data_IF_298090940976
#
_entry.id   IF_298090940976
#
_cell.length_a   1.000
_cell.length_b   1.000
_cell.length_c   1.000
_cell.angle_alpha   90.00
_cell.angle_beta   90.00
_cell.angle_gamma   90.00
#
_symmetry.space_group_name_H-M   'P 1'
#
loop_
_entity.id
_entity.type
_entity.pdbx_description
1 polymer ?
#
# COMPACT_ATOMS: atom_id res chain seq x y z
N UNK A 1 -29.59 13.91 27.41
CA UNK A 1 -29.50 13.92 25.79
C UNK A 1 -28.20 13.33 25.30
N UNK A 2 -28.30 12.21 24.76
CA UNK A 2 -27.25 11.49 24.28
C UNK A 2 -27.21 12.70 22.89
N UNK A 3 -26.03 13.11 22.76
CA UNK A 3 -25.45 13.99 21.80
C UNK A 3 -25.17 12.79 20.59
N UNK A 4 -25.92 12.96 19.21
CA UNK A 4 -25.91 12.09 18.13
C UNK A 4 -24.55 12.54 17.68
N UNK A 5 -23.57 11.73 17.55
CA UNK A 5 -22.19 11.82 16.83
C UNK A 5 -22.82 11.55 15.18
N UNK A 6 -22.67 13.12 14.76
CA UNK A 6 -22.86 12.94 12.95
C UNK A 6 -21.67 12.26 12.72
N UNK A 7 -22.03 10.87 11.98
CA UNK A 7 -20.79 9.99 11.23
C UNK A 7 -20.46 11.02 9.95
N UNK A 8 -19.51 11.61 9.68
CA UNK A 8 -18.82 12.56 8.79
C UNK A 8 -19.16 11.99 7.41
N UNK A 9 -19.60 12.19 6.47
CA UNK A 9 -20.05 11.90 5.07
C UNK A 9 -18.91 11.73 4.46
N UNK A 10 -17.52 10.74 4.78
CA UNK A 10 -16.62 10.76 4.20
C UNK A 10 -16.31 9.56 4.00
N UNK A 11 -16.78 8.24 5.45
CA UNK A 11 -16.52 7.29 6.04
C UNK A 11 -16.65 6.12 4.80
N UNK A 12 -15.90 6.46 3.74
CA UNK A 12 -16.00 5.22 2.45
C UNK A 12 -14.66 5.23 2.38
N UNK A 13 -13.66 5.47 2.82
CA UNK A 13 -12.16 5.62 2.74
C UNK A 13 -11.06 5.38 3.56
N UNK A 14 -11.85 4.59 4.92
CA UNK A 14 -10.73 4.34 5.84
C UNK A 14 -10.45 3.11 5.38
N UNK A 15 -9.42 2.25 4.93
CA UNK A 15 -9.21 0.97 4.78
C UNK A 15 -9.68 -0.10 5.95
N UNK A 16 -10.39 -0.79 5.22
CA UNK A 16 -11.62 -1.40 6.01
C UNK A 16 -11.00 -2.76 6.51
N UNK A 17 -10.34 -3.03 7.09
CA UNK A 17 -9.94 -4.34 8.32
C UNK A 17 -10.97 -4.31 9.02
N UNK A 18 -12.03 -5.76 9.21
CA UNK A 18 -13.35 -5.58 9.39
C UNK A 18 -12.71 -5.27 11.12
N UNK A 19 -13.35 -4.08 12.38
CA UNK A 19 -12.85 -3.60 13.27
C UNK A 19 -14.15 -3.85 13.85
N UNK A 20 -14.43 -5.59 14.62
CA UNK A 20 -15.64 -5.81 15.77
C UNK A 20 -15.93 -4.82 16.86
N UNK A 21 -15.01 -4.55 17.08
CA UNK A 21 -15.56 -3.71 18.31
C UNK A 21 -13.95 -2.76 18.74
N UNK A 22 -14.18 -1.51 19.08
CA UNK A 22 -13.49 -0.62 19.48
C UNK A 22 -13.93 -0.32 21.03
N UNK A 23 -12.92 0.16 22.11
CA UNK A 23 -13.03 0.33 23.29
C UNK A 23 -11.79 0.99 23.62
N UNK A 24 -11.84 1.99 24.84
CA UNK A 24 -10.60 2.31 25.48
C UNK A 24 -10.49 1.61 26.70
N UNK A 25 -9.17 1.49 27.23
CA UNK A 25 -8.94 0.57 28.57
C UNK A 25 -8.04 1.01 29.14
N UNK A 26 -7.73 0.69 30.33
CA UNK A 26 -6.78 0.87 31.15
C UNK A 26 -5.96 -0.07 31.46
N UNK A 27 -4.71 -0.24 30.40
CA UNK A 27 -4.07 -1.53 30.18
C UNK A 27 -2.59 -1.44 31.09
N UNK A 28 -2.14 -2.85 31.47
CA UNK A 28 -0.41 -2.42 32.46
C UNK A 28 0.71 -2.03 31.02
N UNK A 29 1.70 -1.56 31.44
CA UNK A 29 2.38 -1.25 30.77
C UNK A 29 3.27 -2.41 30.18
N UNK A 30 3.32 -2.88 31.01
CA UNK A 30 3.84 -4.88 30.44
C UNK A 30 3.62 -5.06 29.38
N UNK A 31 2.20 -4.98 29.15
CA UNK A 31 1.16 -5.41 28.08
C UNK A 31 1.67 -4.65 26.62
N UNK A 32 1.88 -3.47 26.68
CA UNK A 32 2.35 -2.18 26.11
C UNK A 32 3.46 -2.43 25.52
N UNK A 33 4.36 -2.20 26.38
CA UNK A 33 5.46 -1.44 26.04
C UNK A 33 6.88 -1.96 26.43
N UNK A 34 6.99 -2.14 28.29
CA UNK A 34 7.93 -1.66 28.81
C UNK A 34 7.39 -2.90 29.69
N UNK A 35 8.51 -4.11 29.81
CA UNK A 35 8.08 -5.20 30.43
C UNK A 35 9.00 -4.47 32.18
N UNK A 36 7.67 -5.12 33.13
CA UNK A 36 7.71 -4.99 34.77
C UNK A 36 7.54 -3.51 35.01
N UNK A 37 6.84 -2.60 34.48
CA UNK A 37 6.21 -1.44 34.16
C UNK A 37 5.45 -1.59 35.51
N UNK A 38 5.14 -1.12 36.96
CA UNK A 38 3.60 -1.38 37.27
C UNK A 38 2.63 -0.75 36.92
N UNK A 39 3.11 0.59 36.23
CA UNK A 39 1.71 1.52 35.92
C UNK A 39 0.91 1.29 34.63
N UNK A 40 -0.42 1.66 35.05
CA UNK A 40 -1.62 1.43 33.83
C UNK A 40 -1.24 2.57 32.91
N UNK A 41 -1.71 2.41 32.02
CA UNK A 41 -2.05 3.39 30.68
C UNK A 41 -3.05 3.18 30.14
N UNK A 42 -3.72 4.64 29.83
CA UNK A 42 -4.92 4.26 28.82
C UNK A 42 -4.73 4.15 27.39
N UNK A 43 -5.46 2.75 26.57
CA UNK A 43 -4.92 2.84 25.53
C UNK A 43 -6.28 2.55 24.56
N UNK A 44 -6.05 2.54 23.68
CA UNK A 44 -7.11 2.47 22.50
C UNK A 44 -7.29 0.49 21.80
N UNK A 45 -8.25 0.21 22.76
CA UNK A 45 -8.00 -1.18 21.58
C UNK A 45 -9.34 -1.69 20.68
N UNK A 46 -8.21 -2.39 20.10
CA UNK A 46 -9.77 -2.99 18.53
C UNK A 46 -9.60 -4.22 18.69
N UNK A 47 -10.60 -5.57 18.17
CA UNK A 47 -11.09 -6.10 18.42
C UNK A 47 -11.63 -6.57 16.98
N UNK A 48 -10.42 -7.72 16.23
CA UNK A 48 -10.38 -8.15 15.11
C UNK A 48 -11.12 -9.09 14.68
N UNK A 49 -11.59 -9.46 13.41
CA UNK A 49 -11.27 -10.99 13.36
C UNK A 49 -10.03 -11.79 13.43
N UNK A 50 -10.35 -12.95 13.34
CA UNK A 50 -8.89 -14.28 13.63
C UNK A 50 -8.05 -13.66 12.49
N UNK A 51 -6.97 -13.45 13.16
CA UNK A 51 -5.92 -12.57 11.42
C UNK A 51 -4.79 -12.70 12.54
N UNK A 52 -3.41 -12.43 11.70
CA UNK A 52 -2.06 -12.38 12.14
C UNK A 52 -1.94 -10.90 11.95
N UNK A 53 -1.24 -10.13 12.89
CA UNK A 53 -1.12 -8.58 13.28
C UNK A 53 0.37 -8.70 13.48
N UNK A 54 1.24 -7.62 12.40
CA UNK A 54 2.33 -7.70 12.55
C UNK A 54 2.65 -6.08 12.17
N UNK A 55 3.34 -5.62 12.19
CA UNK A 55 3.92 -3.82 12.04
C UNK A 55 4.50 -4.20 10.56
N UNK A 56 4.83 -3.19 9.75
CA UNK A 56 5.56 -2.89 8.35
C UNK A 56 6.59 -3.12 8.78
N UNK A 57 7.16 -2.66 9.25
CA UNK A 57 8.33 -3.00 9.72
C UNK A 57 9.15 -4.63 9.94
N UNK A 58 8.38 -5.08 11.00
CA UNK A 58 8.38 -6.57 10.96
C UNK A 58 7.85 -7.34 9.64
N UNK A 59 7.11 -6.96 8.76
CA UNK A 59 7.00 -7.05 7.70
C UNK A 59 7.64 -7.24 6.87
N UNK A 60 8.04 -6.06 6.83
CA UNK A 60 9.81 -6.61 5.69
C UNK A 60 10.73 -7.05 6.32
N UNK A 61 10.88 -7.37 7.47
CA UNK A 61 12.31 -7.51 7.98
C UNK A 61 12.01 -8.98 7.72
N UNK A 62 10.98 -10.08 8.04
CA UNK A 62 10.06 -11.41 8.27
C UNK A 62 10.27 -11.59 6.66
N UNK A 63 9.56 -10.74 5.87
CA UNK A 63 9.78 -11.34 4.73
C UNK A 63 11.05 -11.57 3.92
N UNK A 64 11.80 -10.80 4.04
CA UNK A 64 13.26 -10.39 3.29
C UNK A 64 14.33 -11.67 3.99
N UNK A 65 13.96 -12.84 5.07
CA UNK A 65 14.36 -13.31 5.79
C UNK A 65 13.98 -14.81 4.85
N UNK A 66 12.37 -14.69 4.16
CA UNK A 66 12.30 -15.96 3.03
C UNK A 66 12.66 -15.95 2.16
N UNK A 67 13.76 -16.99 1.76
CA UNK A 67 15.04 -17.27 0.78
C UNK A 67 13.40 -18.02 -0.56
N UNK A 68 12.15 -18.40 -0.54
CA UNK A 68 11.25 -18.30 -1.82
C UNK A 68 10.60 -17.05 -2.05
N UNK A 69 10.68 -16.89 -3.08
CA UNK A 69 10.35 -16.45 -4.10
C UNK A 69 10.25 -14.57 -3.71
N UNK A 70 11.72 -14.01 -4.35
CA UNK A 70 11.45 -13.02 -4.82
C UNK A 70 10.50 -11.69 -5.23
N UNK A 71 9.71 -12.58 -6.30
CA UNK A 71 8.73 -11.32 -6.85
C UNK A 71 7.29 -11.49 -6.00
N UNK A 72 7.23 -12.66 -5.26
CA UNK A 72 5.87 -12.71 -4.25
C UNK A 72 6.75 -11.90 -3.24
N UNK A 73 7.54 -12.05 -2.95
CA UNK A 73 8.10 -10.01 -2.06
C UNK A 73 8.01 -9.31 -2.51
N UNK A 74 8.42 -8.94 -3.68
CA UNK A 74 8.17 -7.35 -4.21
C UNK A 74 6.89 -7.31 -4.45
N UNK A 75 5.90 -8.20 -5.11
CA UNK A 75 4.46 -7.86 -4.48
C UNK A 75 3.84 -7.60 -3.56
N UNK A 76 3.96 -7.98 -2.43
CA UNK A 76 3.72 -7.86 -1.04
C UNK A 76 4.11 -6.34 -1.02
N UNK A 77 5.39 -5.62 -0.84
CA UNK A 77 5.99 -4.45 -0.72
C UNK A 77 5.60 -3.53 -1.29
N UNK A 78 5.37 -3.46 -2.56
CA UNK A 78 4.46 -2.75 -3.53
C UNK A 78 3.08 -2.55 -3.22
N UNK A 79 2.01 -3.75 -3.20
CA UNK A 79 1.62 -3.61 -2.13
C UNK A 79 0.97 -2.64 -1.39
N UNK A 80 1.57 -3.30 -0.56
CA UNK A 80 1.77 -2.17 1.29
C UNK A 80 2.01 -0.81 0.74
N UNK A 81 2.86 -0.47 0.23
CA UNK A 81 3.03 0.47 -0.48
C UNK A 81 2.39 1.44 -1.35
N UNK A 82 1.24 0.79 -1.99
CA UNK A 82 0.26 1.28 -2.75
C UNK A 82 -1.03 1.55 -1.69
N UNK A 83 -0.83 0.68 -1.00
CA UNK A 83 -1.99 1.38 0.26
C UNK A 83 -1.56 2.19 1.36
N UNK A 84 -0.32 2.29 1.86
CA UNK A 84 0.19 3.83 1.79
C UNK A 84 -0.06 4.89 1.82
N UNK A 85 0.10 4.77 0.02
CA UNK A 85 -0.14 5.93 -0.82
C UNK A 85 -1.48 6.82 -0.53
N UNK A 86 -2.36 5.72 -0.77
CA UNK A 86 -4.03 5.80 -0.45
C UNK A 86 -4.02 6.61 1.08
N UNK A 87 -3.69 6.04 2.12
CA UNK A 87 -3.97 6.77 3.32
C UNK A 87 -3.42 8.16 3.16
N UNK A 88 -2.09 7.82 3.15
CA UNK A 88 -1.70 9.71 2.74
C UNK A 88 -2.17 10.48 1.73
N UNK A 89 -2.86 10.02 0.86
CA UNK A 89 -2.94 10.76 -0.32
C UNK A 89 -4.80 11.34 0.07
N UNK A 90 -5.29 9.91 1.38
CA UNK A 90 -6.45 11.06 2.18
C UNK A 90 -6.19 12.06 3.20
N UNK A 91 -4.67 11.94 3.35
CA UNK A 91 -4.43 12.92 4.84
C UNK A 91 -4.50 14.48 3.80
N UNK A 92 -3.69 13.72 2.42
CA UNK A 92 -3.56 15.45 1.45
C UNK A 92 -4.77 15.59 1.08
N UNK A 93 -5.62 15.17 0.94
CA UNK A 93 -7.22 15.48 0.52
C UNK A 93 -7.69 16.50 1.68
N UNK A 94 -7.58 16.17 2.68
CA UNK A 94 -7.68 17.14 4.20
C UNK A 94 -6.94 17.89 4.49
N UNK A 95 -6.21 18.20 3.60
CA UNK A 95 -5.10 19.74 3.54
C UNK A 95 -3.52 19.74 4.17
N UNK A 96 -4.00 17.91 4.77
CA UNK A 96 -2.26 17.85 5.56
C UNK A 96 -0.93 17.66 4.45
N UNK A 97 -0.07 18.35 4.83
CA UNK A 97 1.23 18.34 3.97
C UNK A 97 2.49 17.52 4.68
N UNK A 98 2.49 17.33 6.25
CA UNK A 98 3.34 16.49 6.69
C UNK A 98 2.78 15.65 7.52
N UNK A 99 3.72 14.78 7.64
CA UNK A 99 2.94 13.57 8.52
C UNK A 99 4.41 12.87 9.33
N UNK A 100 4.08 12.60 10.55
CA UNK A 100 5.42 11.66 11.13
C UNK A 100 4.77 10.21 10.94
N UNK A 101 5.50 9.51 10.12
CA UNK A 101 5.38 7.41 9.44
C UNK A 101 6.44 6.90 10.49
N UNK A 102 5.62 6.07 11.06
CA UNK A 102 6.66 4.97 11.72
C UNK A 102 6.29 3.75 11.49
N UNK A 103 6.95 3.36 10.23
CA UNK A 103 7.20 2.09 10.42
C UNK A 103 6.67 0.81 11.59
N UNK A 104 7.11 0.91 12.50
CA UNK A 104 6.91 0.29 13.27
C UNK A 104 5.33 0.82 14.23
N UNK A 105 4.84 1.47 14.02
CA UNK A 105 3.30 1.64 14.40
C UNK A 105 2.12 1.18 13.38
N UNK A 106 2.41 1.13 12.49
CA UNK A 106 1.53 0.68 10.90
C UNK A 106 1.15 -0.60 11.24
N UNK A 107 0.23 -0.76 10.86
CA UNK A 107 -0.68 -2.14 11.28
C UNK A 107 -0.67 -3.03 10.18
N UNK A 108 0.02 -4.09 9.70
CA UNK A 108 -0.64 -5.12 8.91
C UNK A 108 -1.66 -6.24 9.10
N UNK A 109 -2.69 -6.25 8.77
CA UNK A 109 -3.55 -7.40 9.08
C UNK A 109 -3.36 -9.02 8.00
N UNK A 110 -3.23 -10.34 8.35
CA UNK A 110 -3.24 -11.10 7.16
C UNK A 110 -3.95 -11.98 7.65
N UNK A 111 -5.20 -11.92 6.99
CA UNK A 111 -6.18 -13.15 6.88
C UNK A 111 -5.57 -14.27 6.21
N UNK A 112 -6.50 -15.64 6.78
CA UNK A 112 -6.04 -16.89 5.85
C UNK A 112 -6.29 -16.66 4.26
N UNK A 113 -7.79 -15.90 3.80
CA UNK A 113 -7.93 -15.31 2.85
C UNK A 113 -7.23 -14.29 2.37
N UNK A 114 -6.91 -13.52 2.82
CA UNK A 114 -6.21 -12.23 2.27
C UNK A 114 -4.88 -12.13 2.06
N UNK A 115 -4.34 -12.78 0.84
CA UNK A 115 -3.06 -12.30 0.64
C UNK A 115 -2.58 -11.63 -0.93
N UNK A 116 -2.05 -10.69 -0.76
CA UNK A 116 -1.30 -9.85 0.15
C UNK A 116 -1.45 -9.29 1.53
N UNK A 117 -1.18 -9.04 2.50
CA UNK A 117 -1.45 -8.54 3.29
C UNK A 117 -1.87 -6.64 3.41
N UNK A 118 -3.14 -5.99 4.72
CA UNK A 118 -3.84 -5.62 4.37
C UNK A 118 -3.24 -4.37 5.63
N UNK A 119 -3.13 -3.38 5.11
CA UNK A 119 -2.80 -1.97 6.12
C UNK A 119 -3.66 -1.57 7.15
N UNK A 120 -4.15 -1.64 8.11
CA UNK A 120 -4.93 -1.00 8.97
C UNK A 120 -4.28 0.00 9.31
N UNK A 121 -5.41 0.87 9.20
CA UNK A 121 -4.80 2.38 9.96
C UNK A 121 -6.48 3.01 10.53
N UNK A 122 -6.25 3.15 11.85
CA UNK A 122 -6.99 3.29 12.74
C UNK A 122 -7.10 4.30 13.07
N UNK A 123 -8.32 5.19 13.60
CA UNK A 123 -8.49 6.43 13.83
C UNK A 123 -7.40 6.97 14.51
N UNK A 124 -7.02 7.00 15.57
CA UNK A 124 -5.87 7.25 16.47
C UNK A 124 -4.71 7.44 15.65
N UNK A 125 -3.97 6.92 14.43
CA UNK A 125 -3.14 6.57 13.88
C UNK A 125 -3.09 7.92 13.70
N UNK A 126 -4.31 8.30 12.08
CA UNK A 126 -4.23 9.92 11.64
C UNK A 126 -3.82 10.91 12.51
N UNK A 127 -4.24 10.81 13.85
CA UNK A 127 -3.72 11.99 14.53
C UNK A 127 -2.87 11.68 15.68
N UNK A 128 -2.00 10.48 15.52
CA UNK A 128 -1.04 10.65 15.91
C UNK A 128 0.42 10.92 14.98
N UNK A 129 -0.33 10.70 13.57
CA UNK A 129 0.91 11.08 12.02
C UNK A 129 0.63 12.56 12.20
N UNK A 130 -0.13 13.69 13.16
CA UNK A 130 -0.32 14.64 12.44
C UNK A 130 0.55 15.39 13.94
N UNK A 131 0.77 15.07 14.97
CA UNK A 131 0.78 16.03 16.18
C UNK A 131 2.60 15.38 16.21
N UNK A 132 3.16 14.51 15.86
CA UNK A 132 4.63 14.42 16.53
C UNK A 132 5.92 15.26 15.74
N UNK A 133 6.84 15.45 16.45
CA UNK A 133 7.72 16.47 15.98
C UNK A 133 8.68 16.22 15.15
N UNK A 134 8.81 14.73 14.71
CA UNK A 134 9.82 14.49 13.54
C UNK A 134 8.64 13.91 12.36
N UNK A 135 8.42 15.39 11.78
CA UNK A 135 7.41 15.57 10.34
C UNK A 135 7.97 15.00 8.88
N UNK A 136 7.84 14.48 8.39
CA UNK A 136 8.24 14.52 6.46
C UNK A 136 7.06 14.98 6.04
N UNK A 137 7.65 15.38 4.65
CA UNK A 137 6.30 15.88 3.34
C UNK A 137 5.78 14.39 3.31
N UNK A 138 4.69 14.51 2.67
CA UNK A 138 4.08 13.02 2.46
C UNK A 138 4.76 12.33 1.32
N UNK A 139 5.19 12.99 0.46
CA UNK A 139 6.32 12.15 -0.68
C UNK A 139 7.59 11.50 0.14
N UNK A 140 8.24 11.96 1.44
CA UNK A 140 8.97 11.67 1.99
C UNK A 140 8.58 10.49 2.50
N UNK A 141 7.92 10.85 3.14
CA UNK A 141 6.90 9.20 4.39
C UNK A 141 6.87 8.32 2.97
N UNK A 142 6.31 7.86 1.63
CA UNK A 142 6.42 7.23 0.89
C UNK A 142 7.51 6.83 0.41
N UNK A 143 8.69 8.09 -0.03
CA UNK A 143 9.88 7.86 -0.07
C UNK A 143 10.89 6.99 0.95
N UNK A 144 10.95 7.14 2.17
CA UNK A 144 11.29 6.41 3.05
C UNK A 144 10.96 5.11 3.89
N UNK A 145 9.60 4.35 3.12
CA UNK A 145 9.08 3.52 3.17
C UNK A 145 9.16 2.61 2.07
N UNK A 146 9.44 3.14 1.04
CA UNK A 146 10.21 2.27 -0.48
C UNK A 146 12.01 1.94 -0.31
N UNK A 147 12.53 3.04 0.40
CA UNK A 147 13.59 2.92 0.51
C UNK A 147 14.17 1.19 1.99
N UNK A 148 12.94 1.94 2.85
CA UNK A 148 13.28 0.96 3.93
C UNK A 148 13.23 -0.68 3.41
N UNK A 149 11.75 -0.80 2.58
CA UNK A 149 11.35 -2.40 1.93
C UNK A 149 12.10 -2.38 1.45
N UNK A 150 13.07 -1.58 0.38
CA UNK A 150 14.11 -2.41 -0.43
C UNK A 150 15.92 -2.19 0.30
N UNK A 151 15.77 -2.11 1.20
CA UNK A 151 16.88 -1.99 2.17
C UNK A 151 17.97 -0.99 1.73
N UNK A 152 17.36 -0.10 0.85
CA UNK A 152 18.50 0.80 0.35
C UNK A 152 18.42 2.17 0.84
N UNK A 153 19.34 3.10 0.66
CA UNK A 153 19.29 4.31 1.60
C UNK A 153 19.09 5.91 0.53
N UNK A 154 19.12 5.00 -0.54
CA UNK A 154 19.23 5.89 -2.16
C UNK A 154 19.15 5.99 -3.19
N UNK A 155 17.97 6.41 -4.03
CA UNK A 155 18.00 5.90 -5.34
C UNK A 155 18.52 5.52 -5.84
N UNK A 156 20.48 5.61 -5.71
CA UNK A 156 21.36 5.18 -6.68
C UNK A 156 21.63 4.11 -5.89
N UNK A 157 21.71 3.35 -5.24
CA UNK A 157 21.78 1.67 -4.67
C UNK A 157 20.46 0.76 -5.38
N UNK A 158 20.18 1.15 -6.28
CA UNK A 158 18.59 0.37 -6.96
C UNK A 158 19.48 -0.19 -8.00
N UNK A 159 20.49 -0.07 -8.27
CA UNK A 159 21.43 -0.62 -9.66
C UNK A 159 21.50 -1.99 -8.54
N UNK A 160 22.35 -1.72 -7.73
CA UNK A 160 22.75 -2.88 -6.70
C UNK A 160 22.20 -3.46 -6.11
N UNK A 161 20.93 -2.95 -5.83
CA UNK A 161 19.21 -4.14 -4.76
C UNK A 161 19.56 -5.03 -5.06
N UNK A 162 20.31 -5.80 -3.95
CA UNK A 162 19.71 -7.49 -4.00
C UNK A 162 18.59 -7.55 -3.06
N UNK A 163 17.45 -8.37 -3.36
CA UNK A 163 16.58 -8.83 -2.53
C UNK A 163 16.30 -10.14 -2.78
N UNK A 164 16.45 -10.67 -1.52
CA UNK A 164 16.50 -12.15 -1.20
C UNK A 164 17.59 -13.35 -1.63
N UNK A 165 18.92 -12.50 -2.03
CA UNK A 165 20.44 -12.88 -2.54
C UNK A 165 19.99 -12.83 -4.40
N UNK A 166 19.33 -12.15 -4.87
CA UNK A 166 18.94 -11.68 -6.23
C UNK A 166 18.76 -10.53 -6.53
N UNK A 167 19.99 -9.87 -7.40
CA UNK A 167 19.11 -8.64 -8.10
C UNK A 167 18.14 -8.45 -8.41
N UNK A 168 17.46 -7.40 -8.20
CA UNK A 168 16.34 -6.67 -9.31
C UNK A 168 16.20 -7.12 -10.56
N UNK A 169 15.34 -7.61 -11.36
CA UNK A 169 15.01 -7.31 -12.64
C UNK A 169 15.59 -5.89 -12.85
N UNK A 170 15.81 -5.77 -13.79
CA UNK A 170 16.82 -4.24 -14.56
C UNK A 170 15.38 -3.36 -14.52
N UNK A 171 14.28 -3.96 -15.69
CA UNK A 171 12.71 -3.60 -16.01
C UNK A 171 12.32 -2.95 -14.27
N UNK A 172 12.35 -3.81 -13.19
CA UNK A 172 11.93 -3.48 -11.75
C UNK A 172 12.57 -2.54 -10.83
N UNK A 173 13.78 -2.34 -11.53
CA UNK A 173 14.70 -1.42 -11.13
C UNK A 173 14.19 0.12 -11.62
N UNK A 174 14.48 0.19 -13.13
CA UNK A 174 13.90 1.45 -13.63
C UNK A 174 12.63 1.66 -13.06
N UNK A 175 11.68 0.75 -12.81
CA UNK A 175 10.24 1.63 -12.06
C UNK A 175 10.31 1.84 -10.71
N UNK A 176 11.04 1.42 -10.08
CA UNK A 176 12.00 2.08 -8.68
C UNK A 176 12.60 3.09 -8.79
N UNK A 177 13.17 3.07 -9.57
CA UNK A 177 13.90 4.30 -9.91
C UNK A 177 12.99 5.41 -10.72
N UNK A 178 12.15 5.51 -10.99
CA UNK A 178 11.05 6.19 -11.54
C UNK A 178 10.24 6.53 -10.17
N UNK A 179 10.07 5.56 -9.14
CA UNK A 179 8.95 6.24 -8.53
C UNK A 179 9.80 7.36 -7.38
N UNK A 180 10.82 6.83 -6.73
CA UNK A 180 11.74 7.42 -6.34
C UNK A 180 12.17 9.09 -6.38
N UNK A 181 12.08 9.25 -7.93
CA UNK A 181 12.53 10.23 -8.91
C UNK A 181 11.40 11.14 -9.10
N UNK A 182 10.08 10.66 -8.92
CA UNK A 182 9.06 11.52 -9.05
C UNK A 182 8.60 11.69 -7.58
N UNK A 183 8.60 10.79 -6.47
CA UNK A 183 8.26 11.22 -5.13
C UNK A 183 9.24 12.60 -5.01
N UNK A 184 10.56 12.97 -4.82
CA UNK A 184 11.91 13.65 -4.55
C UNK A 184 11.03 15.08 -5.46
N UNK A 185 10.68 14.84 -6.54
CA UNK A 185 10.13 15.77 -7.03
C UNK A 185 8.97 17.00 -6.30
N UNK A 186 8.32 16.70 -5.15
CA UNK A 186 7.57 17.10 -4.08
C UNK A 186 5.94 17.68 -4.71
N UNK A 187 5.74 17.50 -5.69
CA UNK A 187 4.82 18.27 -6.45
C UNK A 187 3.47 17.36 -6.55
N UNK A 188 2.77 18.19 -6.11
CA UNK A 188 0.90 17.83 -6.29
C UNK A 188 0.80 16.71 -6.46
N UNK A 189 1.08 16.66 -7.74
CA UNK A 189 0.95 14.89 -8.72
C UNK A 189 1.99 14.19 -8.52
N UNK A 190 3.13 13.88 -7.63
CA UNK A 190 4.26 12.96 -7.19
C UNK A 190 3.28 11.42 -7.01
N UNK A 191 2.56 11.87 -5.50
CA UNK A 191 1.84 10.57 -4.79
C UNK A 191 0.95 9.96 -6.35
N UNK A 192 0.92 11.09 -7.11
CA UNK A 192 -0.61 10.13 -8.10
C UNK A 192 0.34 9.54 -8.94
N UNK A 193 1.37 9.68 -9.23
CA UNK A 193 2.47 9.53 -10.39
C UNK A 193 3.05 7.99 -10.18
N UNK A 194 3.49 8.36 -8.71
CA UNK A 194 4.13 6.52 -7.87
C UNK A 194 2.65 6.21 -7.30
N UNK A 195 1.68 6.34 -7.07
CA UNK A 195 0.85 5.62 -7.40
C UNK A 195 0.34 4.85 -8.55
N UNK A 196 0.53 5.17 -9.60
CA UNK A 196 0.33 4.70 -11.32
C UNK A 196 1.34 3.45 -11.31
N UNK A 197 2.89 3.95 -10.45
CA UNK A 197 3.44 3.07 -11.80
C UNK A 197 3.69 1.70 -10.69
N UNK A 198 3.15 2.04 -9.10
CA UNK A 198 2.81 0.42 -8.22
C UNK A 198 1.83 0.14 -8.84
N UNK A 199 0.79 0.58 -9.36
CA UNK A 199 -0.29 -0.20 -9.99
C UNK A 199 -0.02 -0.81 -11.31
N UNK A 200 0.51 -0.41 -12.17
CA UNK A 200 1.08 -0.97 -13.63
C UNK A 200 2.32 -2.09 -12.85
N UNK A 201 3.04 -1.77 -11.41
CA UNK A 201 4.02 -2.96 -11.21
C UNK A 201 3.20 -4.30 -10.83
N UNK A 202 1.49 -4.16 -10.16
CA UNK A 202 0.89 -4.98 -9.48
C UNK A 202 0.16 -5.77 -10.68
N UNK A 203 -0.56 -4.62 -11.80
CA UNK A 203 -1.60 -5.25 -12.46
C UNK A 203 -1.42 -4.80 -14.38
N UNK A 204 -0.11 -4.18 -14.27
CA UNK A 204 0.31 -3.64 -15.80
C UNK A 204 0.52 -4.81 -16.46
N UNK A 205 0.48 -4.23 -18.08
CA UNK A 205 0.98 -4.89 -19.01
C UNK A 205 2.34 -5.50 -18.94
N UNK A 206 3.12 -6.08 -17.90
CA UNK A 206 4.44 -6.06 -17.66
C UNK A 206 5.15 -7.38 -18.88
N UNK A 207 4.10 -8.07 -19.09
CA UNK A 207 4.40 -9.33 -19.82
C UNK A 207 4.17 -9.72 -21.17
N UNK A 208 3.28 -8.03 -21.78
CA UNK A 208 2.73 -8.14 -23.04
C UNK A 208 3.95 -7.86 -24.04
N UNK A 209 4.37 -8.29 -25.08
CA UNK A 209 4.96 -7.49 -25.99
C UNK A 209 5.18 -6.19 -26.78
N UNK A 210 4.84 -5.58 -25.88
CA UNK A 210 3.89 -4.23 -26.31
C UNK A 210 5.27 -3.53 -27.15
N UNK A 211 5.84 -3.59 -27.16
CA UNK A 211 7.21 -2.80 -27.66
C UNK A 211 7.71 -3.60 -29.11
N UNK A 212 7.08 -4.77 -29.86
CA UNK A 212 7.22 -5.22 -31.20
C UNK A 212 6.11 -4.56 -32.05
N UNK A 213 4.58 -4.20 -31.60
CA UNK A 213 3.85 -3.74 -31.94
C UNK A 213 3.32 -2.61 -31.84
N UNK A 214 4.66 -1.57 -32.77
CA UNK A 214 4.23 -0.07 -32.50
C UNK A 214 3.16 0.77 -33.51
N UNK A 215 2.65 -0.13 -34.85
CA UNK A 215 1.89 0.54 -34.86
C UNK A 215 0.50 0.24 -34.96
N UNK A 216 -0.02 -0.70 -33.87
CA UNK A 216 -1.19 -1.09 -33.06
C UNK A 216 -1.02 -1.09 -31.99
N UNK A 217 -0.11 -0.01 -31.68
CA UNK A 217 -0.15 -0.49 -29.98
C UNK A 217 -1.42 0.26 -29.42
N UNK A 218 -2.13 1.20 -29.25
CA UNK A 218 -3.28 1.35 -28.81
C UNK A 218 -4.15 0.27 -28.81
N UNK A 219 -4.50 -0.21 -29.82
CA UNK A 219 -5.42 -1.22 -30.04
C UNK A 219 -5.09 -2.82 -29.44
N UNK A 220 -3.61 -3.03 -28.82
CA UNK A 220 -3.06 -3.84 -28.07
C UNK A 220 -3.45 -3.38 -26.93
N UNK A 221 -3.29 -2.70 -25.97
CA UNK A 221 -3.27 -2.15 -24.99
C UNK A 221 -4.93 -2.19 -24.89
N UNK A 222 -5.43 -1.56 -25.63
CA UNK A 222 -7.52 -1.31 -25.45
C UNK A 222 -7.67 -2.88 -25.28
N UNK A 223 -7.48 -4.03 -26.31
CA UNK A 223 -7.76 -5.68 -25.93
C UNK A 223 -7.40 -6.27 -25.15
N UNK A 224 -5.90 -5.64 -24.03
CA UNK A 224 -5.43 -5.94 -23.22
C UNK A 224 -6.51 -5.52 -21.99
N UNK A 225 -6.64 -4.15 -21.91
CA UNK A 225 -7.74 -3.95 -20.54
C UNK A 225 -8.82 -4.21 -21.01
N UNK A 226 -9.80 -4.59 -22.27
CA UNK A 226 -11.09 -5.36 -22.04
C UNK A 226 -10.49 -6.51 -21.93
N UNK A 227 -9.71 -7.23 -21.94
CA UNK A 227 -9.21 -8.93 -21.51
C UNK A 227 -9.31 -9.12 -19.75
N UNK A 228 -8.55 -8.26 -19.62
CA UNK A 228 -8.23 -7.67 -18.07
C UNK A 228 -9.63 -7.43 -17.14
N UNK A 229 -10.22 -6.57 -17.82
CA UNK A 229 -11.92 -6.40 -17.28
C UNK A 229 -12.83 -7.49 -17.26
N UNK A 230 -12.78 -7.67 -18.52
CA UNK A 230 -13.64 -9.51 -18.67
C UNK A 230 -13.32 -10.60 -17.24
N UNK A 231 -12.14 -10.74 -17.54
CA UNK A 231 -11.29 -11.65 -16.43
C UNK A 231 -11.63 -11.70 -15.37
N UNK A 232 -12.31 -9.95 -14.80
CA UNK A 232 -12.54 -9.98 -13.40
C UNK A 232 -13.45 -9.81 -13.29
N UNK A 233 -14.58 -9.25 -14.04
CA UNK A 233 -15.84 -9.61 -14.08
C UNK A 233 -16.62 -11.21 -13.65
N UNK A 234 -15.66 -11.74 -14.53
CA UNK A 234 -16.19 -13.28 -14.54
C UNK A 234 -15.56 -13.86 -13.24
N UNK A 235 -14.17 -13.58 -12.28
CA UNK A 235 -13.91 -13.82 -11.38
C UNK A 235 -14.97 -13.54 -10.40
N UNK A 236 -15.39 -12.26 -9.89
CA UNK A 236 -16.16 -11.60 -9.15
C UNK A 236 -17.54 -12.65 -9.42
N UNK A 237 -18.14 -12.73 -10.42
CA UNK A 237 -19.44 -13.23 -10.53
C UNK A 237 -19.42 -14.53 -10.44
N UNK A 238 -18.45 -15.29 -10.71
CA UNK A 238 -17.77 -17.16 -10.21
C UNK A 238 -17.72 -17.06 -8.59
N UNK A 239 -17.46 -16.29 -7.78
CA UNK A 239 -17.28 -15.91 -6.39
C UNK A 239 -18.74 -15.43 -5.67
N UNK A 240 -19.71 -14.88 -6.65
CA UNK A 240 -20.62 -14.50 -6.35
C UNK A 240 -21.85 -15.18 -4.91
N UNK A 241 -21.34 -15.85 -4.90
CA UNK A 241 -21.52 -17.43 -3.29
C UNK A 241 -20.88 -17.29 -2.62
N UNK A 242 -19.91 -16.66 -2.47
CA UNK A 242 -18.66 -15.74 -1.49
C UNK A 242 -18.92 -14.22 -1.32
N UNK A 243 -19.42 -14.10 -0.37
CA UNK A 243 -20.24 -13.00 -0.28
C UNK A 243 -19.22 -11.57 0.20
N UNK A 244 -17.96 -11.82 -0.08
CA UNK A 244 -16.88 -11.03 0.27
C UNK A 244 -15.49 -11.01 -0.74
N UNK A 245 -15.48 -10.03 -1.49
CA UNK A 245 -13.80 -9.45 -2.41
C UNK A 245 -12.77 -9.27 -1.26
N UNK A 246 -11.66 -9.88 -1.80
CA UNK A 246 -10.59 -9.50 -0.98
C UNK A 246 -10.30 -8.28 -1.44
N UNK A 247 -9.69 -7.49 -0.08
CA UNK A 247 -9.20 -5.98 -0.52
C UNK A 247 -7.95 -5.72 -1.87
N UNK A 248 -7.30 -6.67 -2.13
CA UNK A 248 -6.32 -6.52 -3.22
C UNK A 248 -7.28 -6.74 -4.69
N UNK A 249 -8.17 -7.66 -4.71
CA UNK A 249 -9.15 -8.01 -6.14
C UNK A 249 -10.09 -6.17 -5.88
N UNK A 250 -10.48 -5.75 -4.90
CA UNK A 250 -11.11 -4.39 -4.79
C UNK A 250 -10.10 -3.09 -5.70
N UNK A 251 -8.73 -3.44 -5.15
CA UNK A 251 -8.06 -2.49 -5.62
C UNK A 251 -7.08 -2.56 -7.22
N UNK A 252 -7.39 -4.14 -7.43
CA UNK A 252 -7.14 -4.12 -8.80
C UNK A 252 -8.87 -4.02 -9.90
N UNK A 253 -9.85 -4.25 -9.25
CA UNK A 253 -10.63 -3.72 -9.71
C UNK A 253 -11.02 -2.23 -10.07
N UNK A 254 -10.49 -1.12 -9.37
CA UNK A 254 -10.53 -0.01 -8.98
C UNK A 254 -9.08 0.65 -10.23
N UNK A 255 -8.21 -0.18 -10.14
CA UNK A 255 -7.34 0.29 -11.06
C UNK A 255 -7.75 -0.21 -12.92
N UNK A 256 -8.30 -1.44 -12.59
CA UNK A 256 -8.87 -1.70 -14.18
C UNK A 256 -9.86 -0.60 -14.65
N UNK A 257 -11.13 -0.24 -13.74
CA UNK A 257 -12.33 0.74 -13.73
C UNK A 257 -11.18 1.61 -14.53
N UNK A 258 -10.39 2.18 -13.73
CA UNK A 258 -9.65 4.04 -13.87
C UNK A 258 -8.71 3.72 -14.85
N UNK A 259 -8.28 2.92 -15.50
CA UNK A 259 -7.09 2.71 -16.28
C UNK A 259 -7.65 3.02 -17.92
N UNK A 260 -6.82 3.50 -18.50
CA UNK A 260 -7.23 4.09 -20.02
C UNK A 260 -5.99 3.45 -20.90
N UNK A 261 -5.89 3.45 -22.15
CA UNK A 261 -4.80 3.36 -23.04
C UNK A 261 -4.13 4.48 -22.97
N UNK A 262 -4.33 5.83 -22.72
CA UNK A 262 -4.07 6.82 -22.95
C UNK A 262 -2.71 6.69 -21.20
N UNK A 263 -3.49 6.41 -20.12
CA UNK A 263 -2.73 6.68 -18.82
C UNK A 263 -1.87 5.55 -18.67
N UNK A 264 -2.25 4.38 -19.33
CA UNK A 264 -1.25 3.22 -19.27
C UNK A 264 0.12 3.29 -20.64
N UNK A 265 -0.37 4.21 -21.75
CA UNK A 265 0.94 4.37 -22.38
C UNK A 265 1.61 5.50 -21.66
N UNK A 266 1.26 6.89 -20.76
CA UNK A 266 2.04 7.66 -20.43
C UNK A 266 2.57 7.47 -18.82
N UNK A 267 2.67 5.63 -18.32
CA UNK A 267 3.07 5.46 -17.32
C UNK A 267 4.51 4.55 -18.34
N UNK A 268 3.97 4.05 -19.79
CA UNK A 268 5.29 2.79 -20.40
C UNK A 268 5.93 3.71 -20.90
N UNK A 269 5.51 5.09 -21.54
CA UNK A 269 6.70 6.10 -22.22
C UNK A 269 7.98 6.74 -21.07
N UNK A 270 7.53 6.69 -19.90
CA UNK A 270 8.57 7.09 -18.85
C UNK A 270 9.04 6.30 -17.81
N UNK A 271 9.12 4.76 -18.79
CA UNK A 271 10.19 3.12 -18.49
C UNK A 271 11.12 3.16 -19.18
#
# INVERSE_FOLDING_TARGET
MPRKQSIPQNARNLNRYPVLASFTDNLHRSQISVPHSPFTEWASVYVLQRCTVTTVERFAENTALQKDNQQVHLRNCCFVLLQLIHSIKSLQADGIEEVSCDLSRLILVQSQEDKPPVLAVFPEDATHMTLCENRKTLCQTVLSALYFFLRINQANDLDECEMNGERLAESVAHIFKAIAKVLLEEKASSLSQAKWFLEYMLWGPVDVKILDCRKDFNNVLQRWLDFQRAQMVKSIISQLHNSHLQVYEEYQLVFLLNSSVKSLKNIISKL
#
